data_IF_151455751329
#
_entry.id   IF_151455751329
#
_cell.length_a   1.000
_cell.length_b   1.000
_cell.length_c   1.000
_cell.angle_alpha   90.00
_cell.angle_beta   90.00
_cell.angle_gamma   90.00
#
_symmetry.space_group_name_H-M   'P 1'
#
loop_
_entity.id
_entity.type
_entity.pdbx_description
1 polymer ?
#
# COMPACT_ATOMS: atom_id res chain seq x y z
N UNK A 1 20.96 0.04 -19.65
CA UNK A 1 19.68 0.39 -20.51
C UNK A 1 19.04 -0.59 -19.41
N UNK A 2 17.72 -0.58 -18.79
CA UNK A 2 17.07 -1.25 -18.08
C UNK A 2 16.54 -2.59 -19.18
N UNK A 3 16.41 -4.08 -18.64
CA UNK A 3 15.94 -4.72 -19.59
C UNK A 3 14.36 -4.88 -19.77
N UNK A 4 14.11 -4.95 -20.71
CA UNK A 4 12.36 -4.61 -21.83
C UNK A 4 11.42 -6.17 -21.01
N UNK A 5 10.85 -5.72 -20.40
CA UNK A 5 9.37 -6.81 -19.50
C UNK A 5 8.95 -7.32 -20.71
N UNK A 6 9.09 -8.19 -21.39
CA UNK A 6 8.75 -9.13 -22.34
C UNK A 6 7.32 -9.92 -22.05
N UNK A 7 6.68 -10.46 -22.91
CA UNK A 7 5.31 -11.06 -22.74
C UNK A 7 6.19 -12.64 -21.85
N UNK A 8 7.47 -13.46 -22.17
CA UNK A 8 8.11 -14.26 -21.96
C UNK A 8 8.57 -14.17 -20.43
N UNK A 9 8.94 -13.46 -20.91
CA UNK A 9 9.75 -12.93 -19.05
C UNK A 9 8.51 -12.94 -18.23
N UNK A 10 7.68 -12.10 -18.17
CA UNK A 10 6.21 -12.31 -17.43
C UNK A 10 6.03 -14.22 -16.96
N UNK A 11 5.74 -14.41 -18.18
CA UNK A 11 4.76 -15.76 -18.08
C UNK A 11 5.74 -17.07 -16.90
N UNK A 12 7.36 -16.78 -17.49
CA UNK A 12 8.39 -17.27 -16.70
C UNK A 12 8.18 -16.94 -15.03
N UNK A 13 7.85 -16.22 -14.52
CA UNK A 13 7.52 -15.16 -13.11
C UNK A 13 6.21 -16.01 -12.40
N UNK A 14 4.92 -16.39 -13.54
CA UNK A 14 3.95 -16.04 -13.01
C UNK A 14 3.85 -17.50 -11.69
N UNK A 15 3.61 -17.49 -10.77
CA UNK A 15 3.88 -19.19 -10.66
C UNK A 15 2.32 -19.84 -10.46
N UNK A 16 2.77 -21.16 -10.75
CA UNK A 16 1.84 -22.12 -11.45
C UNK A 16 0.80 -21.85 -10.23
N UNK A 17 -0.69 -22.66 -10.12
CA UNK A 17 -1.13 -22.59 -9.28
C UNK A 17 -1.33 -24.29 -9.45
N UNK A 18 -1.08 -25.00 -8.10
CA UNK A 18 -0.95 -26.40 -7.93
C UNK A 18 -2.68 -26.56 -7.84
N UNK A 19 -3.22 -28.23 -7.91
CA UNK A 19 -4.48 -28.34 -7.64
C UNK A 19 -5.43 -28.63 -6.45
N UNK A 20 -4.22 -28.38 -5.31
CA UNK A 20 -4.29 -28.46 -4.71
C UNK A 20 -4.24 -27.34 -3.64
N UNK A 21 -3.95 -26.28 -4.21
CA UNK A 21 -4.05 -25.06 -3.10
C UNK A 21 -4.98 -24.33 -2.95
N UNK A 22 -4.80 -23.15 -2.05
CA UNK A 22 -5.86 -22.69 -1.17
C UNK A 22 -5.36 -21.08 -1.19
N UNK A 23 -6.40 -20.10 -1.07
CA UNK A 23 -6.07 -19.03 -0.79
C UNK A 23 -4.68 -18.45 -0.19
N UNK A 24 -4.36 -19.13 1.32
CA UNK A 24 -2.78 -18.85 1.76
C UNK A 24 -1.95 -19.20 1.00
N UNK A 25 -1.95 -20.19 0.18
CA UNK A 25 -0.41 -20.60 -0.85
C UNK A 25 -0.36 -19.24 -2.03
N UNK A 26 -1.22 -18.27 -2.08
CA UNK A 26 -0.75 -17.15 -2.98
C UNK A 26 -0.52 -16.00 -2.22
N UNK A 27 -0.23 -16.44 -1.07
CA UNK A 27 0.20 -14.64 -0.29
C UNK A 27 -1.07 -13.82 0.31
N UNK A 28 -0.82 -12.79 1.19
CA UNK A 28 -1.43 -12.27 2.12
C UNK A 28 -0.98 -10.27 1.54
N UNK A 29 -1.56 -9.22 1.10
CA UNK A 29 -1.63 -7.88 0.96
C UNK A 29 -2.42 -7.44 1.66
N UNK A 30 -1.47 -6.16 2.05
CA UNK A 30 -2.24 -5.39 2.87
C UNK A 30 -1.84 -4.10 2.77
N UNK A 31 -3.14 -3.40 1.51
CA UNK A 31 -3.06 -2.70 1.11
C UNK A 31 -3.44 -1.25 2.28
N UNK A 32 -2.70 -0.43 2.41
CA UNK A 32 -2.90 0.85 3.23
C UNK A 32 -3.08 2.07 1.80
N UNK A 33 -3.79 2.67 1.87
CA UNK A 33 -4.75 3.22 0.26
C UNK A 33 -6.24 4.36 0.63
N UNK A 34 -5.62 5.32 -0.20
CA UNK A 34 -7.05 6.12 -0.53
C UNK A 34 -7.26 7.16 0.70
N UNK A 35 -8.08 7.99 0.74
CA UNK A 35 -8.70 8.41 1.82
C UNK A 35 -9.94 9.30 1.28
N UNK A 36 -10.35 10.70 1.92
CA UNK A 36 -12.01 10.65 1.90
C UNK A 36 -11.55 11.60 0.31
N UNK A 37 -11.17 11.97 -0.09
CA UNK A 37 -10.67 12.49 -1.45
C UNK A 37 -10.34 11.70 -2.59
N UNK A 38 -9.69 10.51 -2.48
CA UNK A 38 -8.62 9.51 -3.12
C UNK A 38 -8.99 8.20 -3.02
N UNK A 39 -10.53 7.81 -3.04
CA UNK A 39 -11.03 6.62 -3.21
C UNK A 39 -10.75 5.78 -4.60
N UNK A 40 -10.69 6.51 -5.61
CA UNK A 40 -10.48 5.52 -6.56
C UNK A 40 -8.81 5.07 -6.31
N UNK A 41 -7.75 5.79 -5.76
CA UNK A 41 -6.62 4.92 -6.22
C UNK A 41 -6.85 3.36 -4.89
N UNK A 42 -7.27 3.45 -3.76
CA UNK A 42 -8.01 2.17 -3.33
C UNK A 42 -8.61 1.20 -4.09
N UNK A 43 -9.14 1.69 -4.77
CA UNK A 43 -10.07 0.31 -5.53
C UNK A 43 -9.31 0.03 -6.68
N UNK A 44 -8.23 0.63 -7.37
CA UNK A 44 -7.36 0.28 -8.50
C UNK A 44 -6.43 -0.59 -7.58
N UNK A 45 -6.16 -0.30 -6.22
CA UNK A 45 -4.91 -0.75 -6.02
C UNK A 45 -5.37 -1.85 -5.20
N UNK A 46 -6.36 -2.12 -4.67
CA UNK A 46 -7.39 -3.74 -4.60
C UNK A 46 -7.48 -4.92 -5.51
N UNK A 47 -8.16 -3.68 -6.43
CA UNK A 47 -8.11 -4.50 -8.10
C UNK A 47 -7.16 -5.31 -8.64
N UNK A 48 -5.61 -4.72 -8.59
CA UNK A 48 -4.64 -4.93 -8.98
C UNK A 48 -4.18 -6.20 -8.01
N UNK A 49 -4.12 -6.35 -7.34
CA UNK A 49 -3.51 -6.93 -5.68
C UNK A 49 -4.40 -7.92 -6.54
N UNK A 50 -5.94 -8.29 -6.52
CA UNK A 50 -6.48 -8.85 -6.76
C UNK A 50 -6.42 -10.25 -8.34
N UNK A 51 -6.03 -8.70 -8.98
CA UNK A 51 -5.98 -9.68 -10.64
C UNK A 51 -4.20 -10.26 -10.56
N UNK A 52 -3.93 -10.07 -9.87
CA UNK A 52 -2.04 -10.41 -9.94
C UNK A 52 -2.24 -11.66 -9.48
N UNK A 53 -3.44 -12.19 -8.66
CA UNK A 53 -3.61 -13.19 -8.19
C UNK A 53 -3.21 -13.50 -6.62
N UNK A 54 -3.48 -12.83 -5.88
CA UNK A 54 -3.16 -12.79 -4.04
C UNK A 54 -4.10 -13.49 -3.66
N UNK A 55 -4.14 -14.14 -2.61
CA UNK A 55 -4.52 -15.24 -2.30
C UNK A 55 -5.78 -14.32 -1.42
N UNK A 56 -5.51 -13.68 -0.56
CA UNK A 56 -6.15 -12.43 0.40
C UNK A 56 -5.43 -11.08 0.03
N UNK A 57 -6.85 -9.89 -0.02
CA UNK A 57 -6.19 -9.01 -0.01
C UNK A 57 -7.28 -8.03 0.69
N UNK A 58 -6.09 -7.35 2.04
CA UNK A 58 -7.17 -6.39 3.01
C UNK A 58 -6.61 -4.99 2.57
N UNK A 59 -7.55 -4.30 2.42
CA UNK A 59 -7.79 -2.36 2.74
C UNK A 59 -7.81 -2.25 3.78
N UNK A 60 -6.56 -1.43 4.29
CA UNK A 60 -6.68 -0.70 5.57
C UNK A 60 -6.91 0.94 4.66
N UNK A 61 -8.16 1.18 5.42
CA UNK A 61 -8.51 2.76 5.03
C UNK A 61 -9.56 3.28 5.85
N UNK A 62 -9.76 4.55 5.97
CA UNK A 62 -10.93 5.06 6.30
C UNK A 62 -12.74 4.90 5.87
N UNK A 63 -13.48 4.69 6.61
CA UNK A 63 -14.92 4.34 6.07
C UNK A 63 -14.97 4.54 4.77
N UNK A 64 -15.14 5.55 4.00
CA UNK A 64 -15.85 6.05 3.04
C UNK A 64 -15.23 5.38 1.92
N UNK A 65 -13.78 4.94 2.27
CA UNK A 65 -13.12 4.53 0.94
C UNK A 65 -13.65 3.48 0.98
N UNK A 66 -13.19 2.34 2.48
CA UNK A 66 -13.84 1.15 2.56
C UNK A 66 -14.98 0.89 2.10
N UNK A 67 -16.07 1.29 2.06
CA UNK A 67 -17.79 1.27 2.08
C UNK A 67 -17.85 1.85 -0.13
N UNK A 68 -17.11 2.36 -0.39
CA UNK A 68 -16.74 2.29 -1.68
C UNK A 68 -16.06 1.33 -2.44
N UNK A 69 -14.87 1.01 -2.25
CA UNK A 69 -14.00 -0.53 -2.60
C UNK A 69 -15.08 -1.84 -1.86
N UNK A 70 -15.69 -2.01 -1.14
CA UNK A 70 -16.54 -3.28 -0.66
C UNK A 70 -18.21 -3.56 -1.83
N UNK A 71 -18.06 -2.20 -2.33
CA UNK A 71 -19.36 -2.40 -3.24
C UNK A 71 -19.29 -2.93 -4.58
N UNK A 72 -17.89 -2.75 -4.85
CA UNK A 72 -17.23 -3.42 -6.35
C UNK A 72 -16.41 -4.33 -5.82
N UNK A 73 -15.75 -4.68 -5.09
CA UNK A 73 -14.83 -5.72 -4.58
C UNK A 73 -15.00 -6.55 -3.42
N UNK A 74 -16.16 -7.48 -3.18
CA UNK A 74 -17.11 -7.48 -2.16
C UNK A 74 -15.91 -8.83 -1.36
N UNK A 75 -14.36 -8.98 -2.65
CA UNK A 75 -13.67 -10.41 -1.58
C UNK A 75 -12.22 -9.64 -1.19
N UNK A 76 -12.51 -8.33 -1.03
CA UNK A 76 -11.68 -7.73 -0.40
C UNK A 76 -11.77 -7.66 1.15
N UNK A 77 -11.03 -8.34 2.26
CA UNK A 77 -11.17 -7.86 2.87
C UNK A 77 -10.65 -6.13 3.53
N UNK A 78 -11.81 -5.38 4.76
CA UNK A 78 -11.61 -4.40 5.20
C UNK A 78 -10.93 -4.46 6.70
N UNK A 79 -10.14 -3.16 6.97
CA UNK A 79 -8.92 -2.87 7.98
C UNK A 79 -10.09 -1.18 8.42
N UNK A 80 -11.14 -1.18 8.92
CA UNK A 80 -11.28 0.50 9.43
C UNK A 80 -10.42 1.04 10.29
N UNK A 81 -9.79 2.33 9.17
CA UNK A 81 -8.64 2.92 10.11
C UNK A 81 -9.61 4.38 10.75
N UNK A 82 -8.86 4.62 11.91
CA UNK A 82 -9.39 6.35 12.06
C UNK A 82 -8.96 7.14 11.30
N UNK A 83 -10.35 8.76 10.76
CA UNK A 83 -9.93 9.34 9.90
C UNK A 83 -8.56 10.22 10.98
N UNK A 84 -8.04 11.07 10.21
CA UNK A 84 -7.25 11.65 9.79
C UNK A 84 -8.03 13.60 9.85
N UNK A 85 -7.91 14.39 10.54
CA UNK A 85 -8.73 15.78 10.45
C UNK A 85 -8.85 16.05 8.73
N UNK A 86 -8.68 15.86 8.11
CA UNK A 86 -9.14 16.01 6.54
C UNK A 86 -9.28 14.92 5.89
N UNK A 87 -9.74 13.53 6.26
CA UNK A 87 -10.15 12.69 5.83
C UNK A 87 -8.86 11.49 5.35
N UNK A 88 -7.81 11.81 5.46
CA UNK A 88 -6.51 10.92 5.81
C UNK A 88 -6.76 9.77 7.40
N UNK A 89 -5.84 9.18 6.68
CA UNK A 89 -5.59 7.51 7.48
C UNK A 89 -4.43 8.33 8.75
N UNK A 90 -5.59 8.30 9.93
CA UNK A 90 -4.42 8.86 10.96
C UNK A 90 -3.87 7.81 11.61
N UNK A 91 -2.04 8.04 12.33
CA UNK A 91 -1.41 7.56 13.03
C UNK A 91 -1.85 6.45 13.90
N UNK A 92 -2.84 6.92 14.33
CA UNK A 92 -3.82 6.02 15.63
C UNK A 92 -4.17 4.64 15.25
N UNK A 93 -4.14 4.67 13.66
CA UNK A 93 -4.32 3.23 13.30
C UNK A 93 -3.52 2.35 13.12
N UNK A 94 -2.36 2.83 13.01
CA UNK A 94 -1.14 1.68 12.83
C UNK A 94 -1.07 0.38 13.96
N UNK A 95 -1.25 0.69 15.30
CA UNK A 95 -1.34 -0.80 15.70
C UNK A 95 -2.28 -1.22 15.15
N UNK A 96 -3.92 -1.09 14.43
CA UNK A 96 -4.46 -1.95 14.52
C UNK A 96 -3.92 -2.44 12.79
N UNK A 97 -3.19 -2.25 12.05
CA UNK A 97 -2.74 -2.18 10.51
C UNK A 97 -1.43 -2.70 10.77
N UNK A 98 -0.46 -2.98 11.80
CA UNK A 98 0.29 -4.35 12.25
C UNK A 98 -0.15 -5.06 12.17
N UNK A 99 -1.43 -5.23 13.28
CA UNK A 99 -1.54 -6.60 13.56
C UNK A 99 -2.52 -7.29 12.08
N UNK A 100 -2.60 -7.07 11.54
CA UNK A 100 -2.90 -8.03 10.20
C UNK A 100 -1.96 -8.53 9.59
N UNK A 101 -2.24 -10.39 9.38
CA UNK A 101 -1.87 -11.19 9.09
C UNK A 101 -1.29 -10.86 7.41
N UNK A 102 -0.26 -10.66 6.92
CA UNK A 102 -0.04 -10.41 5.66
C UNK A 102 1.69 -10.57 5.16
N UNK A 103 1.92 -10.87 4.12
CA UNK A 103 3.10 -11.32 3.74
C UNK A 103 3.96 -9.83 2.80
N UNK A 104 2.90 -8.76 2.13
CA UNK A 104 3.61 -8.45 1.93
C UNK A 104 2.03 -6.33 2.11
N UNK A 105 3.40 -5.92 2.58
CA UNK A 105 2.43 -4.21 2.36
C UNK A 105 2.60 -3.54 1.38
N UNK A 106 1.68 -3.36 1.11
CA UNK A 106 1.90 -1.71 -0.46
C UNK A 106 1.12 -0.53 0.31
N UNK A 107 1.66 0.36 -0.09
CA UNK A 107 0.99 1.42 0.63
C UNK A 107 1.65 2.76 -0.29
N UNK A 108 0.35 4.12 -0.09
CA UNK A 108 0.83 5.22 -1.16
C UNK A 108 -0.31 5.38 -1.36
N UNK A 109 -0.56 4.65 -2.51
CA UNK A 109 -1.82 5.43 -3.17
C UNK A 109 -3.01 5.50 -2.88
N UNK A 110 -2.92 7.17 -2.82
CA UNK A 110 -4.11 8.40 -2.66
C UNK A 110 -3.88 8.98 -1.24
N UNK A 111 -2.90 8.22 -0.39
CA UNK A 111 -3.10 8.93 0.82
C UNK A 111 -3.72 10.63 1.20
N UNK A 112 -2.94 11.00 -0.21
CA UNK A 112 -3.30 12.84 -0.05
C UNK A 112 -1.83 13.72 0.40
N UNK A 113 -1.14 12.97 0.57
CA UNK A 113 0.46 13.59 0.76
C UNK A 113 0.38 15.00 0.04
N UNK A 114 0.16 14.98 -0.70
CA UNK A 114 0.42 16.45 -1.62
C UNK A 114 -0.80 17.77 -1.18
N UNK A 115 -1.44 17.64 -0.54
CA UNK A 115 -2.68 17.90 -0.09
C UNK A 115 -1.73 19.24 0.65
N UNK A 116 -2.34 20.31 0.61
CA UNK A 116 -1.51 22.14 1.23
C UNK A 116 -1.33 21.74 2.74
N UNK A 117 -1.51 20.95 3.46
CA UNK A 117 -1.91 21.04 5.05
C UNK A 117 -0.51 20.45 5.21
N UNK A 118 0.02 21.18 5.92
CA UNK A 118 1.27 20.77 6.74
C UNK A 118 0.94 19.51 7.79
N UNK A 119 -0.03 19.85 8.31
CA UNK A 119 -0.33 18.69 9.45
C UNK A 119 -0.62 17.00 8.95
N UNK A 120 -1.31 16.91 8.01
CA UNK A 120 -1.70 16.37 6.50
C UNK A 120 -0.76 15.11 5.93
N UNK A 121 0.16 16.07 6.04
CA UNK A 121 1.54 15.34 5.49
C UNK A 121 2.46 15.25 6.64
N UNK A 122 2.69 15.52 7.48
CA UNK A 122 3.08 15.24 9.31
C UNK A 122 2.83 13.63 9.47
N UNK A 123 1.22 13.58 9.39
CA UNK A 123 0.52 12.34 9.35
C UNK A 123 0.71 11.38 8.79
N UNK A 124 1.41 11.48 7.17
CA UNK A 124 1.63 10.57 6.41
C UNK A 124 2.68 10.12 6.26
N UNK A 125 3.25 10.92 6.62
CA UNK A 125 5.16 10.81 6.92
C UNK A 125 5.42 9.29 8.24
N UNK A 126 4.63 9.82 9.32
CA UNK A 126 4.59 9.12 10.72
C UNK A 126 3.84 7.70 10.27
N UNK A 127 2.86 7.61 9.38
CA UNK A 127 2.17 6.69 9.00
C UNK A 127 3.40 5.70 8.17
N UNK A 128 3.48 5.77 6.66
CA UNK A 128 4.48 5.64 6.07
C UNK A 128 5.83 4.74 6.86
N UNK A 129 6.51 5.86 7.75
CA UNK A 129 7.79 5.87 8.54
C UNK A 129 7.32 4.45 9.61
N UNK A 130 6.66 4.67 10.58
CA UNK A 130 6.29 3.06 10.86
C UNK A 130 5.34 1.71 10.57
N UNK A 131 4.90 2.40 9.59
CA UNK A 131 4.16 0.95 9.24
C UNK A 131 5.58 0.39 7.76
N UNK A 132 6.27 1.22 7.55
CA UNK A 132 7.67 0.29 6.81
C UNK A 132 8.28 -0.36 7.86
N UNK A 133 8.70 0.91 8.95
CA UNK A 133 9.74 0.01 9.56
C UNK A 133 9.11 -1.19 11.19
N UNK A 134 7.87 -1.28 11.11
CA UNK A 134 7.16 -2.32 11.59
C UNK A 134 6.49 -3.37 11.27
N UNK A 135 6.62 -3.59 9.80
CA UNK A 135 5.96 -4.44 8.85
C UNK A 135 7.55 -5.55 9.09
N UNK A 136 6.90 -6.68 9.01
CA UNK A 136 7.89 -7.90 9.08
C UNK A 136 7.95 -9.11 7.89
N UNK A 137 7.36 -8.06 6.83
CA UNK A 137 7.04 -9.04 5.72
C UNK A 137 7.86 -7.99 4.50
N UNK A 138 7.41 -8.05 2.96
CA UNK A 138 8.19 -7.21 1.94
C UNK A 138 7.25 -5.97 1.94
N UNK A 139 7.65 -4.69 1.26
CA UNK A 139 6.67 -3.73 0.91
C UNK A 139 6.28 -3.05 -0.41
N UNK A 140 5.75 -2.58 -0.62
CA UNK A 140 5.47 -2.26 -2.51
C UNK A 140 5.48 -0.52 -1.54
N UNK A 141 5.92 0.69 -2.04
CA UNK A 141 6.03 2.04 -2.18
C UNK A 141 6.00 2.93 -3.10
N UNK A 142 5.08 3.36 -3.11
CA UNK A 142 4.01 3.90 -4.47
C UNK A 142 4.05 5.66 -4.25
N UNK A 143 3.69 6.14 -5.17
CA UNK A 143 2.71 7.37 -5.24
C UNK A 143 2.84 8.23 -3.49
N UNK A 144 2.34 8.66 -2.78
CA UNK A 144 2.50 9.74 -1.75
C UNK A 144 2.94 9.13 -0.58
N UNK A 145 3.21 7.41 -0.99
CA UNK A 145 4.33 6.76 0.07
C UNK A 145 5.63 7.01 -0.34
N UNK A 146 6.04 7.55 -1.80
CA UNK A 146 6.96 7.29 -2.00
C UNK A 146 7.50 9.20 -1.45
N UNK A 147 6.56 10.16 -2.01
CA UNK A 147 6.22 11.61 -1.63
C UNK A 147 7.12 11.56 0.13
N UNK A 148 5.90 11.20 0.53
CA UNK A 148 6.63 10.95 1.89
C UNK A 148 7.75 10.12 2.60
N UNK A 149 8.10 9.81 1.87
CA UNK A 149 9.74 8.77 1.84
C UNK A 149 10.85 9.64 1.50
N UNK A 150 10.89 10.24 0.97
CA UNK A 150 11.68 11.36 0.08
C UNK A 150 11.27 12.34 0.91
N UNK A 151 11.06 12.93 1.51
CA UNK A 151 10.46 14.06 2.72
C UNK A 151 11.14 13.69 3.59
N UNK A 152 11.25 12.81 4.48
CA UNK A 152 11.87 12.08 5.81
C UNK A 152 13.29 12.24 4.72
N UNK A 153 13.71 11.17 3.85
CA UNK A 153 15.21 11.38 3.53
C UNK A 153 15.50 13.08 3.27
N UNK A 154 14.99 13.66 2.66
CA UNK A 154 15.23 15.03 2.61
C UNK A 154 15.37 16.41 4.00
N UNK A 155 14.82 15.43 4.97
CA UNK A 155 14.93 16.06 6.41
C UNK A 155 16.25 15.65 7.48
N UNK A 156 16.94 14.81 6.60
CA UNK A 156 18.11 13.64 6.82
C UNK A 156 17.87 12.88 7.53
N UNK A 157 16.76 11.95 7.70
CA UNK A 157 16.35 10.42 8.26
C UNK A 157 16.81 9.65 6.82
N UNK A 158 17.16 8.47 7.39
CA UNK A 158 17.42 7.24 6.35
C UNK A 158 15.77 7.15 5.59
N UNK A 159 16.12 6.34 4.76
CA UNK A 159 14.71 5.92 4.32
C UNK A 159 14.07 4.41 5.22
N UNK A 160 12.84 4.41 5.31
CA UNK A 160 12.23 3.66 6.38
C UNK A 160 12.30 2.28 5.73
N UNK A 161 12.50 1.17 6.10
CA UNK A 161 12.62 -0.23 5.72
C UNK A 161 11.64 -1.20 6.64
N UNK A 162 10.72 -2.47 5.44
CA UNK A 162 10.43 -3.15 6.23
C UNK A 162 11.61 -4.23 6.53
N UNK A 163 11.41 -5.52 7.68
CA UNK A 163 12.11 -6.63 7.71
C UNK A 163 12.61 -7.14 6.37
N UNK A 164 12.05 -7.37 5.65
CA UNK A 164 12.59 -8.00 3.86
C UNK A 164 12.81 -6.24 2.89
N UNK A 165 12.39 -7.28 1.35
CA UNK A 165 12.27 -6.57 0.52
C UNK A 165 11.62 -5.03 0.83
N UNK A 166 12.26 -3.72 0.11
CA UNK A 166 11.62 -2.73 -0.38
C UNK A 166 11.75 -2.68 -1.73
N UNK A 167 10.12 -2.64 -2.33
CA UNK A 167 10.18 -2.36 -3.86
C UNK A 167 9.61 -0.73 -4.04
N UNK A 168 10.01 -0.06 -4.75
CA UNK A 168 9.60 1.46 -5.16
C UNK A 168 8.88 1.41 -6.38
N UNK A 169 8.11 1.89 -6.51
CA UNK A 169 7.39 2.36 -7.98
C UNK A 169 7.37 3.86 -8.54
N UNK A 170 8.30 4.30 -8.78
CA UNK A 170 8.16 5.88 -9.17
C UNK A 170 8.04 6.03 -10.64
N UNK A 171 7.34 6.87 -10.81
CA UNK A 171 7.37 6.93 -12.03
C UNK A 171 8.05 8.56 -12.68
N UNK A 172 8.68 8.91 -13.52
CA UNK A 172 9.69 10.01 -14.37
C UNK A 172 9.42 11.21 -13.54
N UNK A 173 7.98 11.73 -12.85
CA UNK A 173 8.35 12.87 -11.94
C UNK A 173 8.34 12.91 -10.89
N UNK A 174 8.26 11.65 -9.88
CA UNK A 174 8.67 11.12 -8.57
C UNK A 174 9.72 10.95 -8.14
N UNK A 175 10.95 10.95 -9.49
CA UNK A 175 11.93 10.36 -9.52
C UNK A 175 12.86 11.98 -9.54
N UNK A 176 12.62 13.40 -9.75
CA UNK A 176 12.68 14.54 -10.14
C UNK A 176 12.71 15.42 -8.55
#
# INVERSE_FOLDING_TARGET
MAPEITAEFVWSHIPKRPRESNKGSFGAVLAVAGSACYRGAASLTVEGALRTGAGIVTLASVEPVLAAVSARLPECCLCPCEPGAEGEISPQSIPRILRQKATVLLIGPGLGYLAQSTARAAETRTLVKKLLTGFSGSAVLDADGLNAAASLMNAGEELPRPAKELILTPHPGEMS
#
